data_IF_635327343015
#
_entry.id   IF_635327343015
#
_cell.length_a   1.000
_cell.length_b   1.000
_cell.length_c   1.000
_cell.angle_alpha   90.00
_cell.angle_beta   90.00
_cell.angle_gamma   90.00
#
_symmetry.space_group_name_H-M   'P 1'
#
loop_
_entity.id
_entity.type
_entity.pdbx_description
1 polymer ?
#
# COMPACT_ATOMS: atom_id res chain seq x y z
N UNK A 1 -46.66 -35.00 -22.31
CA UNK A 1 -46.33 -35.25 -21.13
C UNK A 1 -45.34 -35.85 -20.97
N UNK A 2 -44.39 -36.62 -21.98
CA UNK A 2 -43.23 -37.22 -21.58
C UNK A 2 -41.94 -36.11 -22.06
N UNK A 3 -42.27 -35.47 -23.13
CA UNK A 3 -41.09 -34.44 -23.77
C UNK A 3 -41.06 -33.46 -22.60
N UNK A 4 -41.63 -32.78 -21.56
CA UNK A 4 -41.75 -31.83 -20.91
C UNK A 4 -40.44 -32.43 -19.33
N UNK A 5 -40.90 -33.73 -19.57
CA UNK A 5 -40.13 -34.51 -18.29
C UNK A 5 -38.74 -34.97 -18.44
N UNK A 6 -38.49 -35.24 -19.82
CA UNK A 6 -37.12 -35.09 -20.50
C UNK A 6 -36.52 -33.94 -20.47
N UNK A 7 -37.12 -32.59 -20.72
CA UNK A 7 -36.43 -31.40 -20.99
C UNK A 7 -35.81 -30.78 -19.60
N UNK A 8 -36.88 -31.22 -18.58
CA UNK A 8 -36.69 -31.29 -17.18
C UNK A 8 -35.29 -31.55 -16.64
N UNK A 9 -35.21 -33.37 -17.01
CA UNK A 9 -34.33 -33.67 -16.18
C UNK A 9 -32.50 -33.25 -17.30
N UNK A 10 -33.06 -32.81 -18.63
CA UNK A 10 -31.77 -32.81 -19.61
C UNK A 10 -30.76 -31.42 -18.88
N UNK A 11 -31.93 -30.34 -18.10
CA UNK A 11 -31.78 -28.99 -17.70
C UNK A 11 -31.26 -29.15 -16.80
N UNK A 12 -31.81 -29.89 -15.66
CA UNK A 12 -31.16 -29.90 -14.43
C UNK A 12 -29.38 -30.41 -14.36
N UNK A 13 -29.81 -31.47 -14.89
CA UNK A 13 -28.24 -32.20 -15.33
C UNK A 13 -27.42 -31.55 -15.79
N UNK A 14 -27.60 -30.93 -17.10
CA UNK A 14 -26.39 -29.71 -17.46
C UNK A 14 -25.99 -28.20 -16.59
N UNK A 15 -27.54 -28.35 -15.78
CA UNK A 15 -26.43 -26.92 -14.52
C UNK A 15 -25.60 -27.74 -13.43
N UNK A 16 -26.32 -29.04 -13.21
CA UNK A 16 -25.51 -30.03 -12.43
C UNK A 16 -23.57 -29.94 -12.39
N UNK A 17 -23.75 -30.42 -14.43
CA UNK A 17 -22.68 -31.00 -14.66
C UNK A 17 -21.88 -29.41 -14.89
N UNK A 18 -22.30 -28.40 -15.13
CA UNK A 18 -21.45 -27.41 -15.12
C UNK A 18 -20.76 -26.91 -13.98
N UNK A 19 -21.35 -26.73 -12.87
CA UNK A 19 -21.41 -26.25 -11.53
C UNK A 19 -20.06 -27.40 -10.96
N UNK A 20 -19.85 -28.59 -11.25
CA UNK A 20 -18.97 -29.98 -10.96
C UNK A 20 -18.10 -29.57 -11.98
N UNK A 21 -17.80 -29.06 -12.83
CA UNK A 21 -16.64 -28.89 -13.84
C UNK A 21 -16.18 -27.49 -13.24
N UNK A 22 -17.06 -26.50 -12.76
CA UNK A 22 -16.06 -24.93 -12.33
C UNK A 22 -15.61 -25.92 -10.78
N UNK A 23 -16.40 -26.65 -10.01
CA UNK A 23 -15.50 -27.09 -8.52
C UNK A 23 -14.09 -27.82 -9.03
N UNK A 24 -14.35 -28.78 -9.68
CA UNK A 24 -13.72 -29.64 -10.40
C UNK A 24 -12.10 -28.46 -10.68
N UNK A 25 -12.32 -27.56 -11.81
CA UNK A 25 -11.52 -27.02 -12.38
C UNK A 25 -10.44 -25.58 -11.50
N UNK A 26 -11.42 -25.62 -10.16
CA UNK A 26 -11.22 -24.58 -9.12
C UNK A 26 -11.14 -23.18 -9.23
N UNK A 27 -12.67 -22.92 -10.02
CA UNK A 27 -13.43 -22.16 -10.06
C UNK A 27 -13.92 -21.45 -9.10
N UNK A 28 -13.96 -19.92 -8.40
CA UNK A 28 -14.46 -19.50 -7.42
C UNK A 28 -15.97 -19.69 -7.68
N UNK A 29 -16.64 -21.12 -7.03
CA UNK A 29 -18.13 -20.50 -6.94
C UNK A 29 -18.43 -19.17 -6.24
N UNK A 30 -18.63 -18.24 -7.24
CA UNK A 30 -18.97 -17.12 -6.43
C UNK A 30 -20.63 -16.99 -6.18
N UNK A 31 -20.86 -16.33 -5.36
CA UNK A 31 -22.29 -15.94 -5.10
C UNK A 31 -22.56 -15.29 -5.98
N UNK A 32 -23.89 -14.93 -5.84
CA UNK A 32 -24.42 -13.89 -7.47
C UNK A 32 -24.38 -12.69 -6.70
N UNK A 33 -23.12 -11.96 -5.96
CA UNK A 33 -22.86 -10.78 -5.77
C UNK A 33 -20.94 -10.98 -5.67
N UNK A 34 -20.62 -11.80 -6.69
CA UNK A 34 -19.33 -11.61 -6.50
C UNK A 34 -18.17 -12.18 -5.38
N UNK A 35 -18.43 -12.60 -4.61
CA UNK A 35 -18.21 -13.11 -2.77
C UNK A 35 -17.49 -14.73 -3.28
N UNK A 36 -16.68 -14.67 -3.60
CA UNK A 36 -15.83 -16.22 -3.21
C UNK A 36 -16.04 -16.52 -2.00
N UNK A 37 -17.02 -18.52 -2.37
CA UNK A 37 -16.73 -18.89 -0.82
C UNK A 37 -16.43 -19.80 -0.72
N UNK A 38 -14.95 -19.17 -0.55
CA UNK A 38 -14.43 -19.99 0.33
C UNK A 38 -13.32 -19.54 1.41
N UNK A 39 -13.20 -19.41 2.45
CA UNK A 39 -12.21 -19.19 3.38
C UNK A 39 -10.99 -20.22 4.17
N UNK A 40 -10.19 -19.80 3.00
CA UNK A 40 -9.21 -20.79 2.98
C UNK A 40 -7.99 -19.82 3.00
N UNK A 41 -7.79 -19.00 2.69
CA UNK A 41 -6.49 -17.94 2.54
C UNK A 41 -6.44 -17.16 3.99
N UNK A 42 -7.64 -16.91 5.09
CA UNK A 42 -7.35 -16.18 5.97
C UNK A 42 -6.10 -16.46 7.33
N UNK A 43 -5.40 -17.77 6.92
CA UNK A 43 -4.35 -17.03 7.68
C UNK A 43 -2.97 -17.17 7.34
N UNK A 44 -2.77 -17.28 6.13
CA UNK A 44 -1.75 -16.99 5.35
C UNK A 44 -2.11 -15.45 4.84
N UNK A 45 -2.87 -15.85 4.79
CA UNK A 45 -3.41 -13.52 4.18
C UNK A 45 -2.96 -12.86 5.19
N UNK A 46 -3.39 -13.29 6.86
CA UNK A 46 -3.06 -12.62 7.99
C UNK A 46 -1.99 -12.62 7.94
N UNK A 47 -1.07 -13.76 8.28
CA UNK A 47 0.92 -13.80 8.41
C UNK A 47 1.20 -12.55 7.05
N UNK A 48 0.44 -12.82 5.91
CA UNK A 48 0.87 -11.92 5.20
C UNK A 48 0.83 -9.96 5.40
N UNK A 49 -0.42 -9.91 6.13
CA UNK A 49 -1.16 -8.74 6.49
C UNK A 49 0.07 -8.45 7.60
N UNK A 50 0.38 -9.23 8.68
CA UNK A 50 1.16 -8.87 9.86
C UNK A 50 3.06 -8.53 9.14
N UNK A 51 3.10 -9.01 8.30
CA UNK A 51 4.64 -9.04 7.99
C UNK A 51 4.86 -7.62 6.80
N UNK A 52 3.71 -7.35 6.29
CA UNK A 52 3.73 -6.22 5.23
C UNK A 52 3.38 -4.71 6.42
N UNK A 53 2.49 -4.65 7.62
CA UNK A 53 2.42 -4.02 8.60
C UNK A 53 3.86 -3.30 9.25
N UNK A 54 4.49 -5.26 9.57
CA UNK A 54 5.88 -4.80 10.30
C UNK A 54 6.89 -3.71 9.34
N UNK A 55 6.87 -3.83 8.25
CA UNK A 55 7.61 -3.68 6.77
C UNK A 55 7.31 -1.93 6.73
N UNK A 56 6.21 -2.00 7.26
CA UNK A 56 5.26 -0.71 6.81
C UNK A 56 5.84 0.30 8.18
N UNK A 57 6.06 -0.49 9.70
CA UNK A 57 6.51 0.22 10.22
C UNK A 57 7.83 0.81 10.31
N UNK A 58 8.92 0.11 9.63
CA UNK A 58 10.30 -0.28 10.22
C UNK A 58 10.38 1.27 8.80
N UNK A 59 9.62 1.32 7.14
CA UNK A 59 9.97 2.19 6.87
C UNK A 59 9.46 3.66 6.73
N UNK A 60 8.53 3.57 7.58
CA UNK A 60 7.91 4.97 8.34
C UNK A 60 9.19 5.60 9.54
N UNK A 61 9.63 4.67 10.22
CA UNK A 61 10.79 5.08 11.15
C UNK A 61 11.89 5.58 10.29
N UNK A 62 12.48 4.56 9.05
CA UNK A 62 13.11 5.08 8.25
C UNK A 62 13.50 6.33 7.49
N UNK A 63 12.04 6.87 7.06
CA UNK A 63 11.56 8.03 6.21
C UNK A 63 11.55 9.32 7.94
N UNK A 64 11.58 8.64 8.64
CA UNK A 64 11.23 9.86 10.12
C UNK A 64 12.73 10.20 10.36
N UNK A 65 13.74 9.58 10.35
CA UNK A 65 15.02 9.62 10.26
C UNK A 65 15.64 10.13 9.20
N UNK A 66 15.34 10.49 7.92
CA UNK A 66 15.31 10.91 6.85
C UNK A 66 15.48 12.20 7.11
N UNK A 67 14.07 12.37 7.59
CA UNK A 67 13.57 13.91 7.53
C UNK A 67 13.80 14.71 8.43
N UNK A 68 14.35 14.38 9.48
CA UNK A 68 15.16 14.95 11.22
C UNK A 68 16.51 15.33 10.45
N UNK A 69 16.97 14.47 9.13
CA UNK A 69 18.45 15.06 8.98
C UNK A 69 18.45 16.17 7.75
N UNK A 70 17.49 15.97 7.14
CA UNK A 70 16.76 16.70 5.92
C UNK A 70 16.68 18.17 6.68
N UNK A 71 15.77 17.84 8.06
CA UNK A 71 15.49 19.86 8.55
C UNK A 71 16.80 20.15 8.93
N UNK A 72 17.51 19.13 9.55
CA UNK A 72 19.34 19.55 9.89
C UNK A 72 19.81 20.39 8.97
N UNK A 73 19.98 19.68 7.58
CA UNK A 73 20.51 20.36 6.23
C UNK A 73 20.05 21.40 6.16
N UNK A 74 18.40 21.94 5.81
CA UNK A 74 18.14 23.10 6.01
C UNK A 74 18.50 23.73 7.03
N UNK A 75 18.33 23.87 7.95
CA UNK A 75 18.95 24.57 9.19
C UNK A 75 20.55 25.01 8.77
N UNK A 76 21.39 24.08 8.79
CA UNK A 76 22.59 24.57 7.75
C UNK A 76 22.55 25.67 6.79
N UNK A 77 22.23 25.07 5.87
CA UNK A 77 21.85 25.63 4.38
C UNK A 77 21.33 26.86 4.82
N UNK A 78 20.30 27.29 5.62
CA UNK A 78 19.51 28.40 5.54
C UNK A 78 20.49 29.72 6.79
N UNK A 79 20.77 28.96 8.25
CA UNK A 79 21.28 29.31 8.94
C UNK A 79 22.64 30.45 9.05
N UNK A 80 23.73 29.37 8.26
CA UNK A 80 25.05 29.35 8.43
C UNK A 80 25.53 30.62 6.92
N UNK A 81 24.79 30.71 5.91
CA UNK A 81 24.87 31.67 5.50
C UNK A 81 24.37 33.06 5.43
N UNK A 82 23.41 33.07 6.33
CA UNK A 82 22.36 34.34 7.06
C UNK A 82 23.63 35.29 8.16
N UNK A 83 24.06 34.24 8.77
CA UNK A 83 24.66 34.28 9.83
C UNK A 83 26.05 35.04 9.22
N UNK A 84 27.29 34.14 8.35
CA UNK A 84 28.26 34.96 7.85
C UNK A 84 27.84 36.29 7.01
N UNK A 85 27.09 36.40 6.26
CA UNK A 85 26.25 37.60 5.26
C UNK A 85 26.07 38.91 6.30
N UNK A 86 26.02 38.66 8.01
CA UNK A 86 25.63 39.46 8.85
C UNK A 86 27.03 39.64 9.31
N UNK A 87 28.15 38.66 9.66
CA UNK A 87 29.79 39.05 9.85
C UNK A 87 30.37 39.81 9.24
N UNK A 88 29.88 39.84 7.83
CA UNK A 88 30.81 40.40 6.48
C UNK A 88 30.31 41.97 6.91
N UNK A 89 28.81 41.66 6.68
CA UNK A 89 28.59 43.53 6.79
C UNK A 89 29.18 44.18 8.10
N UNK A 90 28.76 43.45 9.47
CA UNK A 90 29.65 44.22 10.47
C UNK A 90 30.96 44.80 10.11
N UNK A 91 31.77 44.04 9.40
CA UNK A 91 33.15 44.16 9.81
C UNK A 91 33.55 45.08 8.51
N UNK A 92 32.83 45.40 7.19
CA UNK A 92 32.48 46.29 6.41
C UNK A 92 32.01 47.97 6.92
N UNK A 93 31.53 47.96 7.59
CA UNK A 93 31.13 49.38 8.78
C UNK A 93 32.03 49.54 9.43
N UNK A 94 32.49 48.56 10.49
CA UNK A 94 33.59 49.11 10.98
C UNK A 94 34.71 49.50 10.37
N UNK A 95 35.41 48.81 9.34
CA UNK A 95 36.40 49.57 8.63
C UNK A 95 36.07 50.65 7.85
N UNK A 96 34.54 50.93 7.32
CA UNK A 96 34.13 52.93 6.64
C UNK A 96 34.28 53.54 8.34
N UNK A 97 34.36 53.43 9.37
CA UNK A 97 34.05 54.51 9.95
C UNK A 97 35.40 54.65 11.20
N UNK A 98 36.55 53.76 10.34
CA UNK A 98 38.06 54.26 11.31
C UNK A 98 38.75 55.15 10.00
N UNK A 99 38.54 56.02 9.41
CA UNK A 99 38.94 56.76 8.77
C UNK A 99 38.36 58.41 9.07
#
# INVERSE_FOLDING_TARGET
>A
MPIVLAIVVVSVGGWMFTTWLRIKNGYPLESSWGTPIHPKTDREAAERIKLLTNENAQLRAEIGSVKDRLQNIERIVTDQPNALAREIDALTIDEGGRA
#
